data_IF_325108876069
#
_entry.id   IF_325108876069
#
_cell.length_a   1.000
_cell.length_b   1.000
_cell.length_c   1.000
_cell.angle_alpha   90.00
_cell.angle_beta   90.00
_cell.angle_gamma   90.00
#
_symmetry.space_group_name_H-M   'P 1'
#
loop_
_entity.id
_entity.type
_entity.pdbx_description
1 polymer ?
#
# COMPACT_ATOMS: atom_id res chain seq x y z
N UNK A 1 -34.23 -57.31 -0.24
CA UNK A 1 -33.66 -55.58 -1.32
C UNK A 1 -34.30 -54.88 -0.94
N UNK A 2 -35.19 -54.65 -0.25
CA UNK A 2 -35.35 -53.37 0.45
C UNK A 2 -34.50 -52.57 1.02
N UNK A 3 -33.76 -53.36 1.90
CA UNK A 3 -32.28 -52.47 2.89
C UNK A 3 -31.49 -52.17 2.04
N UNK A 4 -31.24 -52.54 0.87
CA UNK A 4 -29.70 -52.40 0.04
C UNK A 4 -29.80 -51.12 -0.56
N UNK A 5 -31.64 -50.63 -1.04
CA UNK A 5 -32.20 -49.56 -1.40
C UNK A 5 -32.17 -48.32 -0.89
N UNK A 6 -32.41 -48.39 0.50
CA UNK A 6 -32.59 -47.91 1.78
C UNK A 6 -30.66 -46.90 2.21
N UNK A 7 -30.11 -47.94 2.30
CA UNK A 7 -28.50 -47.94 2.16
C UNK A 7 -27.69 -47.07 1.09
N UNK A 8 -28.35 -47.41 0.04
CA UNK A 8 -27.93 -46.48 -1.32
C UNK A 8 -28.30 -44.97 -1.25
N UNK A 9 -29.20 -44.67 -0.45
CA UNK A 9 -29.47 -43.10 -0.30
C UNK A 9 -29.36 -42.39 0.03
N UNK A 10 -28.91 -43.28 1.78
CA UNK A 10 -28.18 -42.36 2.70
C UNK A 10 -26.69 -41.88 2.49
N UNK A 11 -26.21 -42.66 1.49
CA UNK A 11 -24.75 -42.54 1.00
C UNK A 11 -24.68 -41.36 -0.36
N UNK A 12 -25.95 -41.32 -0.99
CA UNK A 12 -26.06 -39.78 -1.62
C UNK A 12 -26.44 -38.86 -1.03
N UNK A 13 -26.68 -38.72 -0.15
CA UNK A 13 -26.57 -37.27 1.27
C UNK A 13 -25.84 -36.96 1.80
N UNK A 14 -24.50 -37.75 2.40
CA UNK A 14 -23.27 -37.69 2.58
C UNK A 14 -22.74 -37.07 1.77
N UNK A 15 -22.60 -37.07 0.20
CA UNK A 15 -21.71 -36.56 -0.48
C UNK A 15 -22.08 -34.56 -0.92
N UNK A 16 -22.62 -33.93 -0.05
CA UNK A 16 -23.09 -32.76 -0.62
C UNK A 16 -22.32 -31.72 0.42
N UNK A 17 -21.62 -32.39 1.81
CA UNK A 17 -20.99 -31.50 2.60
C UNK A 17 -19.03 -31.27 2.75
N UNK A 18 -18.58 -31.38 1.33
CA UNK A 18 -17.64 -30.97 1.65
C UNK A 18 -17.15 -30.03 0.03
N UNK A 19 -17.57 -28.93 0.45
CA UNK A 19 -16.88 -27.89 -0.26
C UNK A 19 -17.57 -26.15 0.40
N UNK A 20 -17.28 -25.84 1.45
CA UNK A 20 -16.81 -24.96 1.76
C UNK A 20 -15.30 -24.26 1.83
N UNK A 21 -15.49 -23.80 0.71
CA UNK A 21 -14.82 -22.86 0.41
C UNK A 21 -13.17 -22.31 1.37
N UNK A 22 -12.04 -23.15 0.76
CA UNK A 22 -10.69 -22.67 1.50
C UNK A 22 -10.63 -21.54 0.37
N UNK A 23 -11.55 -20.55 0.90
CA UNK A 23 -10.91 -19.15 -0.11
C UNK A 23 -9.87 -18.54 1.03
N UNK A 24 -8.66 -19.51 0.44
CA UNK A 24 -7.34 -18.95 1.55
C UNK A 24 -7.29 -17.76 0.05
N UNK A 25 -7.37 -16.36 0.13
CA UNK A 25 -7.08 -15.30 -0.30
C UNK A 25 -5.24 -14.90 -0.37
N UNK A 26 -5.06 -15.87 -1.59
CA UNK A 26 -3.57 -15.56 -1.60
C UNK A 26 -3.49 -13.83 -1.69
N UNK A 27 -2.68 -13.47 -0.15
CA UNK A 27 -2.11 -12.08 -0.66
C UNK A 27 -1.25 -11.72 -1.78
N UNK A 28 -2.26 -11.11 -2.77
CA UNK A 28 -1.35 -11.11 -4.39
C UNK A 28 -0.16 -10.35 -4.00
N UNK A 29 1.00 -11.06 -4.72
CA UNK A 29 2.04 -10.13 -4.51
C UNK A 29 2.28 -8.61 -4.67
N UNK A 30 1.05 -8.15 -5.45
CA UNK A 30 0.51 -6.87 -5.65
C UNK A 30 0.78 -6.00 -4.54
N UNK A 31 -0.03 -6.71 -2.83
CA UNK A 31 -0.25 -6.16 -1.68
C UNK A 31 0.85 -5.89 -0.65
N UNK A 32 1.88 -6.61 -0.88
CA UNK A 32 2.87 -6.80 0.06
C UNK A 32 3.03 -5.29 0.36
N UNK A 33 3.47 -4.36 -0.47
CA UNK A 33 3.92 -3.42 0.05
C UNK A 33 2.94 -2.29 0.72
N UNK A 34 1.48 -2.37 0.50
CA UNK A 34 0.32 -1.69 1.55
C UNK A 34 0.27 -2.33 3.31
N UNK A 35 0.80 -3.84 2.97
CA UNK A 35 0.52 -4.55 3.96
C UNK A 35 1.46 -4.19 5.31
N UNK A 36 2.43 -3.33 4.79
CA UNK A 36 3.30 -2.59 5.74
C UNK A 36 2.22 -1.39 7.11
N UNK A 37 0.91 -1.15 6.25
CA UNK A 37 0.24 0.17 6.97
C UNK A 37 -1.04 -0.40 7.19
N UNK A 38 -1.51 -1.40 6.22
CA UNK A 38 -3.26 -1.76 6.02
C UNK A 38 -3.27 -3.60 6.46
N UNK A 39 -3.95 -3.53 7.41
CA UNK A 39 -4.39 -5.34 7.23
C UNK A 39 -4.71 -5.55 6.21
N UNK A 40 -4.63 -6.93 5.51
CA UNK A 40 -5.55 -7.50 4.58
C UNK A 40 -7.03 -7.41 4.63
N UNK A 41 -7.42 -7.53 5.68
CA UNK A 41 -8.78 -7.15 5.93
C UNK A 41 -9.50 -5.92 5.07
N UNK A 42 -8.32 -4.64 5.68
CA UNK A 42 -8.74 -3.34 5.05
C UNK A 42 -8.64 -3.32 3.62
N UNK A 43 -7.46 -4.07 3.22
CA UNK A 43 -7.09 -3.88 2.03
C UNK A 43 -8.66 -4.12 0.86
N UNK A 44 -8.58 -5.42 1.90
CA UNK A 44 -10.11 -6.63 0.94
C UNK A 44 -11.22 -4.88 0.71
N UNK A 45 -11.09 -4.74 1.89
CA UNK A 45 -12.38 -3.04 2.02
C UNK A 45 -12.42 -2.29 0.83
N UNK A 46 -10.97 -1.82 1.02
CA UNK A 46 -10.94 -0.63 0.49
C UNK A 46 -11.10 -0.97 -1.40
N UNK A 47 -10.51 -2.04 -1.78
CA UNK A 47 -10.55 -2.63 -3.24
C UNK A 47 -12.18 -2.78 -3.41
N UNK A 48 -13.36 -3.27 -2.72
CA UNK A 48 -14.54 -3.02 -2.27
C UNK A 48 -15.01 -1.64 -2.67
N UNK A 49 -14.20 -1.25 -1.48
CA UNK A 49 -15.60 0.17 -1.72
C UNK A 49 -15.18 1.22 -2.47
N UNK A 50 -13.73 1.38 -3.02
CA UNK A 50 -13.57 2.17 -3.67
C UNK A 50 -12.35 1.84 -4.50
N UNK A 51 -12.18 1.46 -5.61
CA UNK A 51 -10.86 0.86 -6.06
C UNK A 51 -9.96 1.82 -6.87
N UNK A 52 -10.15 3.15 -7.04
CA UNK A 52 -9.36 4.21 -7.34
C UNK A 52 -8.67 4.52 -5.90
N UNK A 53 -9.09 4.85 -4.88
CA UNK A 53 -8.21 4.74 -3.83
C UNK A 53 -7.58 3.74 -3.48
N UNK A 54 -7.83 2.28 -3.89
CA UNK A 54 -6.81 0.82 -3.91
C UNK A 54 -5.32 1.30 -4.91
N UNK A 55 -5.86 1.80 -6.01
CA UNK A 55 -4.81 1.95 -6.41
C UNK A 55 -3.81 3.38 -6.55
N UNK A 56 -4.41 4.46 -5.86
CA UNK A 56 -3.82 5.42 -5.67
C UNK A 56 -2.79 5.15 -4.24
N UNK A 57 -3.19 4.33 -3.47
CA UNK A 57 -2.42 3.88 -2.43
C UNK A 57 -1.43 2.95 -2.62
N UNK A 58 -1.97 2.33 -3.62
CA UNK A 58 -0.57 0.91 -4.25
C UNK A 58 0.55 1.98 -5.16
N UNK A 59 -0.09 2.71 -5.38
CA UNK A 59 1.16 3.56 -6.37
C UNK A 59 2.11 4.71 -5.33
N UNK A 60 1.26 4.95 -4.75
CA UNK A 60 2.13 6.14 -3.45
C UNK A 60 3.25 4.90 -2.87
N UNK A 61 3.48 3.45 -2.74
CA UNK A 61 4.16 2.61 -2.10
C UNK A 61 5.45 2.97 -2.68
N UNK A 62 5.60 3.53 -3.86
CA UNK A 62 6.58 3.69 -4.52
C UNK A 62 7.09 4.55 -5.32
N UNK A 63 5.85 5.90 -5.54
CA UNK A 63 5.89 7.04 -6.01
C UNK A 63 5.54 8.19 -5.88
N UNK A 64 5.11 7.66 -4.50
CA UNK A 64 4.73 9.19 -3.78
C UNK A 64 5.65 10.21 -3.44
N UNK A 65 7.62 9.39 -3.55
CA UNK A 65 8.25 10.47 -3.14
C UNK A 65 9.77 10.38 -4.79
N UNK A 66 10.64 11.47 -4.46
CA UNK A 66 11.93 11.25 -4.39
C UNK A 66 12.65 11.50 -3.85
N UNK A 67 14.06 11.13 -4.31
CA UNK A 67 15.10 11.58 -3.47
C UNK A 67 16.25 12.59 -4.39
N UNK A 68 16.33 13.84 -4.12
CA UNK A 68 17.09 15.28 -4.37
C UNK A 68 18.31 15.33 -3.40
N UNK A 69 19.67 16.02 -3.82
CA UNK A 69 20.46 16.39 -3.72
C UNK A 69 19.68 18.07 -2.68
N UNK A 70 20.52 17.86 -1.58
CA UNK A 70 20.05 19.29 -0.83
C UNK A 70 20.39 20.57 -1.68
N UNK A 71 20.00 21.44 -2.02
CA UNK A 71 20.32 22.98 -2.95
C UNK A 71 21.16 23.22 -2.13
N UNK A 72 22.79 23.77 -2.17
CA UNK A 72 23.58 24.21 -0.47
C UNK A 72 22.75 26.13 -0.93
N UNK A 73 22.32 26.67 -1.73
CA UNK A 73 21.39 27.71 -1.65
C UNK A 73 20.56 27.79 -0.97
N UNK A 74 19.49 26.76 -0.40
CA UNK A 74 18.46 26.69 0.21
C UNK A 74 18.88 26.02 1.97
N UNK A 75 19.69 25.63 2.19
CA UNK A 75 20.44 25.32 3.53
C UNK A 75 20.85 26.71 3.95
N UNK A 76 21.07 27.75 3.43
CA UNK A 76 22.15 29.05 3.35
C UNK A 76 21.01 30.15 3.98
N UNK A 77 19.72 29.73 3.75
CA UNK A 77 18.74 31.05 3.74
C UNK A 77 17.54 30.71 4.94
N UNK A 78 17.45 29.74 6.01
CA UNK A 78 16.58 29.43 6.90
C UNK A 78 15.55 29.50 6.47
N UNK A 79 14.85 28.95 5.33
CA UNK A 79 13.62 29.53 4.75
C UNK A 79 13.33 28.30 3.69
N UNK A 80 12.81 27.27 4.08
CA UNK A 80 11.69 26.50 3.68
C UNK A 80 11.71 25.46 4.83
N UNK A 81 10.29 24.84 5.19
CA UNK A 81 10.17 24.26 5.61
C UNK A 81 10.22 22.75 5.33
N UNK A 82 11.70 22.55 5.74
CA UNK A 82 12.38 21.35 5.67
C UNK A 82 12.52 20.59 7.20
N UNK A 83 11.41 19.21 7.65
CA UNK A 83 11.50 18.42 8.11
C UNK A 83 12.79 17.43 8.03
N UNK A 84 12.62 16.93 9.36
CA UNK A 84 14.01 15.72 9.35
C UNK A 84 13.32 14.61 9.17
N UNK A 85 13.91 13.66 8.91
CA UNK A 85 14.03 12.12 8.54
C UNK A 85 14.86 11.08 9.09
N UNK A 86 15.11 9.99 9.53
CA UNK A 86 15.86 8.86 9.71
C UNK A 86 14.82 8.22 8.48
N UNK A 87 15.67 7.65 7.42
CA UNK A 87 15.84 6.82 6.51
C UNK A 87 16.70 5.40 6.74
N UNK A 88 16.36 3.59 7.30
CA UNK A 88 17.35 3.09 7.14
C UNK A 88 17.86 2.63 6.17
N UNK A 89 17.64 2.35 5.35
CA UNK A 89 17.89 1.83 3.72
C UNK A 89 17.09 3.07 2.55
N UNK A 90 17.79 3.90 1.82
CA UNK A 90 17.57 4.83 0.55
C UNK A 90 17.37 3.84 -0.65
N UNK A 91 17.72 2.88 -0.25
CA UNK A 91 17.99 2.15 -2.10
C UNK A 91 16.59 1.12 -1.68
N UNK A 92 15.79 1.23 -1.08
CA UNK A 92 14.25 0.51 -0.96
C UNK A 92 13.43 0.85 -0.95
N UNK A 93 13.25 2.31 -0.36
CA UNK A 93 12.47 2.67 0.35
C UNK A 93 11.26 2.36 -0.15
N UNK A 94 9.72 1.82 1.17
CA UNK A 94 8.19 2.18 0.56
C UNK A 94 8.01 3.26 1.45
N UNK A 95 6.77 4.13 0.89
CA UNK A 95 6.50 4.75 1.59
C UNK A 95 5.71 4.76 3.03
N UNK A 96 5.00 3.82 2.77
CA UNK A 96 4.17 3.81 4.04
C UNK A 96 5.00 3.50 5.41
N UNK A 97 6.17 3.26 5.08
CA UNK A 97 6.88 3.25 6.49
C UNK A 97 7.53 4.71 6.82
N UNK A 98 7.42 5.40 6.21
CA UNK A 98 7.70 6.82 6.41
C UNK A 98 7.15 7.40 7.82
N UNK A 99 5.78 6.72 8.03
CA UNK A 99 4.89 7.20 8.59
C UNK A 99 4.47 8.59 8.62
N UNK A 100 4.44 8.73 7.33
CA UNK A 100 4.19 10.57 6.88
C UNK A 100 2.77 10.56 5.76
N UNK A 101 2.10 11.76 6.32
CA UNK A 101 0.95 11.70 5.66
C UNK A 101 0.87 12.81 4.31
N UNK A 102 0.64 12.32 3.47
CA UNK A 102 0.85 13.18 2.06
C UNK A 102 -0.80 14.07 1.85
N UNK A 103 -0.22 15.73 1.92
CA UNK A 103 -1.03 16.48 2.01
C UNK A 103 -1.74 16.88 0.62
N UNK A 104 -2.82 17.21 0.30
CA UNK A 104 -3.18 17.57 -1.05
C UNK A 104 -2.81 18.61 -2.02
N UNK A 105 -2.28 19.38 -1.90
CA UNK A 105 -1.98 20.95 -2.85
C UNK A 105 -0.67 21.57 -2.82
N UNK A 106 0.08 20.77 -1.93
CA UNK A 106 1.79 21.29 -2.13
C UNK A 106 3.08 20.11 -1.67
N UNK A 107 3.85 20.15 -2.14
CA UNK A 107 5.18 19.21 -1.92
C UNK A 107 5.36 19.64 -0.75
N UNK A 108 5.66 17.90 -0.20
CA UNK A 108 6.62 18.43 1.28
C UNK A 108 8.09 18.02 1.39
N UNK A 109 9.21 18.59 1.77
CA UNK A 109 10.44 18.47 2.13
C UNK A 109 11.06 17.77 3.47
N UNK A 110 11.83 17.15 3.32
CA UNK A 110 12.58 16.36 4.55
C UNK A 110 14.33 16.18 3.95
N UNK A 111 14.88 16.79 5.22
CA UNK A 111 15.97 16.57 5.12
C UNK A 111 16.62 14.80 5.66
N UNK A 112 17.19 13.87 5.24
CA UNK A 112 17.65 13.12 5.39
C UNK A 112 18.82 12.67 6.32
N UNK A 113 18.58 12.45 7.26
CA UNK A 113 19.66 12.73 8.67
C UNK A 113 20.82 11.81 8.21
N UNK A 114 22.19 12.46 8.26
CA UNK A 114 23.42 11.83 8.00
C UNK A 114 23.65 11.99 6.50
N UNK A 115 23.02 12.33 6.02
CA UNK A 115 23.26 12.69 4.08
C UNK A 115 23.41 14.00 3.70
N UNK A 116 23.45 14.43 2.40
CA UNK A 116 23.19 15.29 1.75
C UNK A 116 21.94 15.13 1.08
N UNK A 117 21.28 14.53 0.68
CA UNK A 117 19.97 14.38 0.60
C UNK A 117 18.43 14.72 0.97
N UNK A 118 17.70 15.36 0.12
CA UNK A 118 16.40 15.31 0.83
C UNK A 118 15.34 14.28 0.04
N UNK A 119 14.32 13.69 0.88
CA UNK A 119 13.48 13.16 0.32
C UNK A 119 12.09 14.63 0.16
N UNK A 120 11.45 14.39 -1.09
CA UNK A 120 10.43 15.09 -1.14
C UNK A 120 9.40 14.43 -1.67
N UNK A 121 8.14 14.33 -1.16
CA UNK A 121 7.02 13.87 -0.99
C UNK A 121 6.04 14.70 -1.53
N UNK A 122 5.25 13.95 -3.01
CA UNK A 122 4.44 14.72 -3.89
C UNK A 122 3.13 14.80 -3.11
N UNK A 123 2.51 16.03 -3.43
CA UNK A 123 1.11 16.46 -3.34
C UNK A 123 -0.21 14.89 -3.98
N UNK A 124 -0.88 15.32 -3.40
CA UNK A 124 -2.04 14.26 -3.75
C UNK A 124 -2.72 14.52 -5.22
N UNK A 125 -2.68 16.09 -5.48
CA UNK A 125 -2.67 16.03 -6.69
C UNK A 125 -2.05 15.59 -7.60
N UNK A 126 -0.57 16.11 -7.24
CA UNK A 126 0.05 15.72 -8.33
C UNK A 126 0.20 13.99 -8.48
N UNK A 127 0.00 13.39 -7.08
CA UNK A 127 0.13 11.95 -7.59
C UNK A 127 -1.28 11.31 -8.65
N UNK A 128 -2.86 11.58 -8.09
CA UNK A 128 -3.67 11.77 -9.01
C UNK A 128 -3.24 11.96 -10.54
N UNK A 129 -2.97 13.26 -10.68
CA UNK A 129 -2.54 13.37 -12.23
C UNK A 129 -1.70 12.62 -12.90
N UNK A 130 -0.52 12.02 -12.00
CA UNK A 130 0.44 10.89 -12.83
C UNK A 130 -0.83 9.97 -12.82
N UNK A 131 -1.55 9.26 -12.28
CA UNK A 131 -2.40 8.37 -12.77
C UNK A 131 -3.41 8.49 -13.69
N UNK A 132 -3.44 9.88 -13.72
CA UNK A 132 -4.63 9.96 -14.82
C UNK A 132 -3.98 9.95 -16.68
N UNK A 133 -2.80 9.78 -16.54
CA UNK A 133 -1.76 10.01 -17.68
C UNK A 133 -1.97 8.56 -18.14
#
# INVERSE_FOLDING_TARGET
>A
MNNYMNMMKSFLILGFFIFSSTAFSQSNDSDKDLLLKYSQEEIDNIKVQDFEEYEYLKYCAKNAFYLNPIPMEKMSEGQTRIGSITIKDASNINFFELNLEIIQDDYQYFAIEGTDQMLVVKSKDHILKELRK
#
